data_IF_190273549965
#
_entry.id   IF_190273549965
#
_cell.length_a   1.000
_cell.length_b   1.000
_cell.length_c   1.000
_cell.angle_alpha   90.00
_cell.angle_beta   90.00
_cell.angle_gamma   90.00
#
_symmetry.space_group_name_H-M   'P 1'
#
loop_
_entity.id
_entity.type
_entity.pdbx_description
1 polymer ?
#
# COMPACT_ATOMS: atom_id res chain seq x y z
N UNK A 1 -17.87 -11.35 18.32
CA UNK A 1 -16.85 -10.39 18.34
C UNK A 1 -16.76 -9.46 17.28
N UNK A 2 -17.25 -7.77 17.44
CA UNK A 2 -17.08 -7.15 16.88
C UNK A 2 -15.68 -6.64 16.13
N UNK A 3 -15.20 -6.15 14.90
CA UNK A 3 -13.90 -6.17 14.50
C UNK A 3 -13.84 -4.97 14.91
N UNK A 4 -12.91 -4.59 15.44
CA UNK A 4 -12.27 -3.17 16.08
C UNK A 4 -11.87 -1.99 14.90
N UNK A 5 -12.91 -0.44 15.27
CA UNK A 5 -13.07 0.19 14.09
C UNK A 5 -11.85 0.55 13.31
N UNK A 6 -10.83 0.99 14.17
CA UNK A 6 -9.68 1.23 13.49
C UNK A 6 -8.86 0.19 12.43
N UNK A 7 -8.97 -1.33 12.68
CA UNK A 7 -8.66 -2.54 11.90
C UNK A 7 -9.50 -2.32 10.45
N UNK A 8 -10.59 -2.29 10.82
CA UNK A 8 -11.67 -2.13 9.80
C UNK A 8 -11.09 -1.15 9.04
N UNK A 9 -11.32 0.30 9.31
CA UNK A 9 -11.10 1.73 8.27
C UNK A 9 -9.75 1.04 7.73
N UNK A 10 -8.61 1.28 8.06
CA UNK A 10 -7.37 1.12 8.46
C UNK A 10 -7.50 -0.23 6.94
N UNK A 11 -7.94 -1.49 7.08
CA UNK A 11 -7.56 -2.19 6.41
C UNK A 11 -8.61 -1.58 4.56
N UNK A 12 -9.44 -1.00 4.80
CA UNK A 12 -10.39 -0.77 3.72
C UNK A 12 -9.48 0.25 3.10
N UNK A 13 -8.81 1.53 3.99
CA UNK A 13 -8.27 2.75 3.19
C UNK A 13 -7.02 1.99 2.18
N UNK A 14 -5.89 1.26 3.02
CA UNK A 14 -4.96 0.04 2.01
C UNK A 14 -5.58 -0.25 0.78
N UNK A 15 -6.53 -0.98 0.97
CA UNK A 15 -7.64 -1.67 -0.38
C UNK A 15 -7.74 -0.68 -1.28
N UNK A 16 -8.72 0.20 -0.77
CA UNK A 16 -8.97 1.40 -2.31
C UNK A 16 -7.97 2.05 -2.34
N UNK A 17 -6.69 2.33 -1.61
CA UNK A 17 -5.90 2.98 -2.55
C UNK A 17 -4.72 2.56 -2.75
N UNK A 18 -4.44 0.84 -2.67
CA UNK A 18 -4.09 -0.50 -3.59
C UNK A 18 -4.89 -0.36 -4.97
N UNK A 19 -6.25 -0.49 -5.11
CA UNK A 19 -6.56 -0.69 -5.94
C UNK A 19 -6.79 0.60 -7.31
N UNK A 20 -7.12 1.48 -6.57
CA UNK A 20 -6.62 3.12 -7.46
C UNK A 20 -5.60 3.40 -8.01
N UNK A 21 -4.15 2.37 -7.10
CA UNK A 21 -2.76 2.78 -7.74
C UNK A 21 -3.15 1.43 -9.04
N UNK A 22 -3.12 0.19 -8.93
CA UNK A 22 -3.30 -0.60 -9.62
C UNK A 22 -4.57 -0.33 -10.91
N UNK A 23 -5.26 0.39 -11.12
CA UNK A 23 -6.41 0.71 -12.05
C UNK A 23 -5.55 2.41 -12.74
N UNK A 24 -4.87 2.97 -11.78
CA UNK A 24 -4.33 4.26 -12.42
C UNK A 24 -3.04 3.18 -13.61
N UNK A 25 -2.49 2.71 -12.72
CA UNK A 25 -1.58 1.55 -13.51
C UNK A 25 -2.08 1.03 -15.30
N UNK A 26 -3.08 0.43 -15.29
CA UNK A 26 -3.87 -0.34 -15.92
C UNK A 26 -3.83 0.48 -17.11
N UNK A 27 -4.60 2.12 -16.69
CA UNK A 27 -5.38 2.83 -17.80
C UNK A 27 -3.85 3.61 -18.18
N UNK A 28 -3.03 4.07 -17.52
CA UNK A 28 -1.16 4.70 -18.00
C UNK A 28 -1.13 3.58 -19.39
N UNK A 29 -1.11 2.05 -18.65
CA UNK A 29 -0.87 1.29 -19.86
C UNK A 29 -1.29 1.17 -21.28
N UNK A 30 -2.67 1.24 -21.09
CA UNK A 30 -3.82 1.41 -22.19
C UNK A 30 -3.80 2.70 -22.72
N UNK A 31 -3.36 3.88 -22.38
CA UNK A 31 -3.36 4.92 -23.13
C UNK A 31 -2.50 5.49 -23.80
N UNK A 32 -1.00 4.36 -23.22
CA UNK A 32 0.19 4.62 -24.31
C UNK A 32 1.11 5.68 -23.93
N UNK A 33 0.47 6.51 -23.19
CA UNK A 33 1.36 7.71 -22.64
C UNK A 33 2.40 7.54 -21.55
N UNK A 34 2.93 6.32 -21.94
CA UNK A 34 4.51 6.47 -20.78
C UNK A 34 5.17 6.77 -21.30
N UNK A 35 5.92 8.01 -21.34
CA UNK A 35 6.69 8.55 -22.26
C UNK A 35 8.37 7.48 -22.02
N UNK A 36 9.29 6.87 -23.02
CA UNK A 36 10.02 6.56 -22.43
C UNK A 36 11.22 7.17 -21.20
N UNK A 37 11.32 8.47 -21.18
CA UNK A 37 12.29 9.51 -20.55
C UNK A 37 11.70 9.23 -18.98
N UNK A 38 10.66 9.15 -18.58
CA UNK A 38 10.16 8.93 -17.42
C UNK A 38 10.83 7.36 -17.13
N UNK A 39 10.69 6.26 -18.35
CA UNK A 39 10.69 5.29 -17.73
C UNK A 39 12.57 4.65 -17.12
N UNK A 40 13.12 5.69 -16.76
CA UNK A 40 14.60 5.44 -16.67
C UNK A 40 14.72 5.45 -15.40
N UNK A 41 13.87 6.52 -14.60
CA UNK A 41 13.98 5.66 -13.10
C UNK A 41 12.64 4.95 -12.48
N UNK A 42 12.26 4.61 -13.52
CA UNK A 42 11.43 3.09 -13.50
C UNK A 42 11.65 2.43 -14.21
N UNK A 43 13.28 2.29 -13.88
CA UNK A 43 14.13 1.55 -15.66
C UNK A 43 13.92 -0.32 -15.45
N UNK A 44 12.99 -0.77 -15.04
CA UNK A 44 12.59 -2.27 -14.71
C UNK A 44 11.38 -2.46 -15.52
N UNK A 45 10.39 -1.10 -15.44
CA UNK A 45 9.15 -1.61 -16.42
C UNK A 45 9.18 -1.80 -18.05
N UNK A 46 9.15 -2.90 -18.69
CA UNK A 46 9.01 -3.30 -19.70
C UNK A 46 7.62 -2.19 -20.06
N UNK A 47 7.46 -1.25 -21.10
CA UNK A 47 6.47 -0.64 -21.45
C UNK A 47 5.37 -1.76 -22.46
N UNK A 48 6.13 -3.42 -22.54
CA UNK A 48 5.68 -3.83 -23.17
C UNK A 48 4.30 -4.47 -22.22
N UNK A 49 4.66 -4.49 -20.66
CA UNK A 49 3.81 -5.48 -19.81
C UNK A 49 3.58 -4.78 -18.50
N UNK A 50 1.95 -4.13 -18.98
CA UNK A 50 1.64 -3.39 -17.93
C UNK A 50 1.27 -4.19 -16.47
N UNK A 51 1.46 -5.49 -16.41
CA UNK A 51 0.98 -6.31 -15.16
C UNK A 51 2.15 -6.09 -14.32
N UNK A 52 3.20 -6.15 -15.17
CA UNK A 52 4.78 -5.28 -14.14
C UNK A 52 4.54 -4.47 -13.20
N UNK A 53 3.97 -3.53 -13.48
CA UNK A 53 3.61 -1.92 -12.94
C UNK A 53 2.11 -2.39 -11.80
N UNK A 54 1.23 -3.13 -12.41
CA UNK A 54 0.30 -3.70 -11.93
C UNK A 54 0.65 -4.41 -9.95
N UNK A 55 1.48 -5.55 -10.82
CA UNK A 55 1.52 -6.41 -9.74
C UNK A 55 3.04 -5.98 -8.53
N UNK A 56 3.74 -4.69 -9.14
CA UNK A 56 4.58 -3.90 -8.17
C UNK A 56 3.63 -3.49 -7.30
N UNK A 57 2.14 -1.99 -7.83
CA UNK A 57 1.76 -2.29 -7.12
C UNK A 57 0.80 -2.59 -5.84
N UNK A 58 0.35 -3.76 -6.34
CA UNK A 58 -0.09 -4.61 -5.39
C UNK A 58 0.64 -5.50 -4.30
N UNK A 59 1.75 -5.52 -4.70
CA UNK A 59 2.66 -6.30 -3.61
C UNK A 59 3.27 -5.20 -2.96
N UNK A 60 2.99 -3.75 -3.36
CA UNK A 60 3.50 -2.73 -2.28
C UNK A 60 2.30 -2.30 -1.57
N UNK A 61 1.65 -2.50 -1.56
CA UNK A 61 -0.23 -2.12 -1.32
C UNK A 61 -0.05 -2.96 -0.05
N UNK A 62 0.18 -4.48 -0.66
CA UNK A 62 0.14 -5.48 0.91
C UNK A 62 0.65 -5.48 1.52
N UNK A 63 2.46 -4.96 1.03
CA UNK A 63 3.57 -4.75 2.06
C UNK A 63 3.07 -3.61 3.43
N UNK A 64 2.18 -2.41 2.96
CA UNK A 64 2.53 -1.05 3.48
C UNK A 64 0.92 -1.80 4.34
N UNK A 65 0.26 -2.70 3.99
CA UNK A 65 -0.79 -2.89 5.11
C UNK A 65 -0.17 -3.79 5.93
N UNK A 66 0.19 -4.82 5.88
CA UNK A 66 1.02 -5.40 6.72
C UNK A 66 1.86 -5.29 7.52
N UNK A 67 2.52 -3.82 7.15
CA UNK A 67 3.80 -2.98 8.16
C UNK A 67 2.57 -2.29 8.99
N UNK A 68 1.18 -1.68 8.30
CA UNK A 68 1.06 -1.09 9.28
C UNK A 68 0.22 -1.50 10.18
N UNK A 69 -0.33 -2.99 10.09
CA UNK A 69 -1.70 -4.13 10.80
C UNK A 69 -0.59 -4.45 11.54
N UNK A 70 0.91 -5.09 11.19
CA UNK A 70 1.67 -5.17 12.31
C UNK A 70 1.80 -4.61 13.30
N UNK A 71 1.84 -2.52 13.22
CA UNK A 71 1.97 -1.92 14.19
C UNK A 71 0.80 -1.42 15.39
N UNK A 72 -0.39 -1.66 14.26
CA UNK A 72 -1.73 -1.79 14.92
C UNK A 72 -1.72 -2.73 15.97
N UNK A 73 -1.42 -4.20 15.93
CA UNK A 73 -1.40 -5.39 16.62
C UNK A 73 -0.54 -4.79 17.74
N UNK A 74 0.69 -4.48 17.51
CA UNK A 74 1.48 -3.82 19.17
C UNK A 74 1.05 -2.89 19.79
N UNK A 75 0.18 -2.20 19.05
CA UNK A 75 -0.61 -1.23 19.86
C UNK A 75 -1.99 -1.81 20.70
N UNK A 76 -2.17 -3.06 20.20
CA UNK A 76 -3.73 -3.48 20.65
C UNK A 76 -3.38 -4.49 21.88
N UNK A 77 -4.13 -4.03 22.84
CA UNK A 77 -3.64 -4.25 24.49
C UNK A 77 -2.49 -4.40 24.48
N UNK A 78 -1.68 -2.93 25.10
CA UNK A 78 -0.69 -2.62 25.50
C UNK A 78 -0.54 -3.40 26.74
N UNK A 79 0.82 -4.17 27.07
CA UNK A 79 1.21 -4.07 28.43
C UNK A 79 2.43 -3.36 29.15
N UNK A 80 2.93 -2.84 28.27
CA UNK A 80 3.76 -1.56 28.60
C UNK A 80 3.55 -0.50 28.49
N UNK A 81 2.78 0.51 29.39
CA UNK A 81 2.53 1.50 29.16
C UNK A 81 4.25 3.02 29.32
N UNK A 82 3.94 3.80 28.68
CA UNK A 82 5.54 4.41 28.95
C UNK A 82 4.97 4.97 30.14
N UNK A 83 6.25 5.66 30.57
CA UNK A 83 6.44 6.09 31.95
C UNK A 83 6.94 7.40 32.26
N UNK A 84 7.20 8.05 30.94
CA UNK A 84 7.68 9.34 30.77
C UNK A 84 6.77 10.96 31.23
N UNK A 85 7.15 11.24 32.20
CA UNK A 85 6.44 12.28 32.83
C UNK A 85 5.30 11.85 34.22
N UNK A 86 5.29 10.99 34.77
CA UNK A 86 5.53 10.07 36.06
C UNK A 86 6.41 11.20 36.93
N UNK A 87 5.99 12.37 37.38
CA UNK A 87 6.11 13.42 38.60
C UNK A 87 5.52 13.31 39.68
#
# INVERSE_FOLDING_TARGET
MEVPAPLLNGSITYLVLTLLTCFAGIGMGVTGKMSRENSSYVGRFSPNNPLIFTLLAFMTGLCLWMFWACCWLHQWHILVVPTYGAE
#
